data_IF_373060263555
#
_entry.id   IF_373060263555
#
_cell.length_a   1.000
_cell.length_b   1.000
_cell.length_c   1.000
_cell.angle_alpha   90.00
_cell.angle_beta   90.00
_cell.angle_gamma   90.00
#
_symmetry.space_group_name_H-M   'P 1'
#
loop_
_entity.id
_entity.type
_entity.pdbx_description
1 polymer ?
#
# COMPACT_ATOMS: atom_id res chain seq x y z
N UNK A 1 10.34 -67.98 -26.23
CA UNK A 1 10.15 -66.62 -26.91
C UNK A 1 8.84 -66.14 -26.48
N UNK A 2 8.43 -65.89 -25.72
CA UNK A 2 8.68 -64.04 -25.53
C UNK A 2 7.17 -63.25 -25.71
N UNK A 3 6.49 -63.14 -24.54
CA UNK A 3 5.27 -62.43 -24.98
C UNK A 3 5.65 -61.21 -24.32
N UNK A 4 5.65 -59.86 -24.46
CA UNK A 4 6.38 -58.96 -23.92
C UNK A 4 5.38 -57.96 -22.72
N UNK A 5 5.46 -57.74 -21.59
CA UNK A 5 4.63 -57.19 -20.97
C UNK A 5 4.64 -55.43 -21.46
N UNK A 6 3.69 -54.93 -20.88
CA UNK A 6 3.16 -53.93 -21.39
C UNK A 6 3.96 -53.09 -20.14
N UNK A 7 4.81 -51.91 -20.21
CA UNK A 7 5.35 -50.84 -19.64
C UNK A 7 4.56 -50.06 -18.70
N UNK A 8 5.42 -50.28 -17.32
CA UNK A 8 4.40 -49.32 -16.21
C UNK A 8 5.01 -47.77 -15.82
N UNK A 9 4.03 -46.98 -16.30
CA UNK A 9 4.15 -45.37 -16.48
C UNK A 9 4.24 -44.92 -14.80
N UNK A 10 5.62 -45.18 -14.69
CA UNK A 10 6.39 -44.35 -13.48
C UNK A 10 5.67 -42.46 -13.36
N UNK A 11 4.60 -42.72 -12.29
CA UNK A 11 3.44 -41.45 -12.32
C UNK A 11 4.86 -40.90 -11.22
N UNK A 12 5.72 -39.83 -11.74
CA UNK A 12 6.35 -38.48 -10.36
C UNK A 12 5.49 -38.26 -9.94
N UNK A 13 5.27 -38.31 -8.10
CA UNK A 13 4.53 -37.45 -7.45
C UNK A 13 5.21 -36.14 -7.49
N UNK A 14 4.85 -35.19 -7.91
CA UNK A 14 4.95 -33.71 -7.90
C UNK A 14 4.93 -33.08 -6.33
N UNK A 15 6.16 -33.06 -5.64
CA UNK A 15 5.57 -32.55 -4.56
C UNK A 15 5.04 -30.95 -4.50
N UNK A 16 3.79 -31.24 -4.05
CA UNK A 16 3.13 -29.84 -3.75
C UNK A 16 3.87 -28.92 -2.73
N UNK A 17 4.41 -27.89 -3.25
CA UNK A 17 5.19 -27.22 -2.33
C UNK A 17 4.21 -26.13 -1.46
N UNK A 18 4.24 -26.82 -0.76
CA UNK A 18 3.63 -26.05 0.55
C UNK A 18 3.36 -24.54 0.34
N UNK A 19 2.31 -24.01 -0.09
CA UNK A 19 1.76 -22.80 0.34
C UNK A 19 2.27 -22.40 1.54
N UNK A 20 3.18 -21.95 1.82
CA UNK A 20 3.62 -21.01 3.26
C UNK A 20 2.00 -20.60 3.92
N UNK A 21 1.66 -20.76 4.99
CA UNK A 21 0.61 -20.25 5.51
C UNK A 21 0.84 -18.71 5.72
N UNK A 22 0.20 -18.07 5.46
CA UNK A 22 0.30 -16.88 5.13
C UNK A 22 0.36 -15.89 6.53
N UNK A 23 1.16 -15.40 6.75
CA UNK A 23 1.63 -14.75 8.46
C UNK A 23 0.21 -14.10 8.63
N UNK A 24 0.14 -13.89 10.49
CA UNK A 24 -1.80 -13.27 10.42
C UNK A 24 -1.39 -11.94 10.04
N UNK A 25 -2.29 -11.60 9.20
CA UNK A 25 -2.20 -10.52 8.65
C UNK A 25 -2.32 -9.35 9.68
N UNK A 26 -0.55 -8.45 9.52
CA UNK A 26 -0.58 -7.98 10.18
C UNK A 26 -1.87 -6.43 10.18
N UNK A 27 -2.34 -6.04 11.21
CA UNK A 27 -3.23 -4.82 11.28
C UNK A 27 -3.42 -4.12 10.00
N UNK A 28 -4.52 -3.75 9.58
CA UNK A 28 -4.30 -2.72 8.60
C UNK A 28 -3.83 -1.60 9.49
N UNK A 29 -2.91 -0.73 8.89
CA UNK A 29 -2.80 0.72 9.39
C UNK A 29 -4.20 1.61 9.46
N UNK A 30 -4.70 1.60 8.21
CA UNK A 30 -6.50 2.20 8.67
C UNK A 30 -6.80 2.07 9.76
N UNK A 31 -6.99 0.72 10.29
CA UNK A 31 -7.86 0.73 11.82
C UNK A 31 -7.03 0.97 12.70
N UNK A 32 -5.75 1.87 13.16
CA UNK A 32 -5.26 2.56 13.59
C UNK A 32 -5.16 1.55 14.68
N UNK A 33 -4.04 0.54 14.95
CA UNK A 33 -3.81 -0.24 15.88
C UNK A 33 -3.64 0.71 17.29
N UNK A 34 -2.74 1.37 16.99
CA UNK A 34 -1.67 2.18 18.18
C UNK A 34 -2.45 3.70 18.69
N UNK A 35 -4.03 3.94 18.29
CA UNK A 35 -4.55 5.02 18.27
C UNK A 35 -4.60 5.35 20.02
N UNK A 36 -5.09 4.01 20.75
CA UNK A 36 -4.92 4.29 22.57
C UNK A 36 -3.64 5.01 22.69
N UNK A 37 -2.73 4.53 22.22
CA UNK A 37 -1.29 4.47 23.44
C UNK A 37 -0.98 5.84 23.40
N UNK A 38 -0.65 6.51 24.46
CA UNK A 38 0.24 7.85 24.24
C UNK A 38 1.72 7.73 23.95
N UNK A 39 2.16 9.06 23.44
CA UNK A 39 3.00 9.25 22.80
C UNK A 39 4.58 8.39 23.96
N UNK A 40 4.58 8.86 25.04
CA UNK A 40 6.08 8.05 25.31
C UNK A 40 5.73 6.12 25.31
N UNK A 41 4.65 5.97 25.43
CA UNK A 41 4.07 4.45 24.76
C UNK A 41 4.65 3.95 23.75
N UNK A 42 4.38 4.70 22.33
CA UNK A 42 4.50 4.65 20.81
C UNK A 42 6.36 4.82 21.30
N UNK A 43 6.85 5.55 21.41
CA UNK A 43 8.01 5.62 21.25
C UNK A 43 9.03 4.26 22.00
N UNK A 44 8.98 4.13 23.18
CA UNK A 44 9.26 3.00 24.00
C UNK A 44 8.73 1.72 22.81
N UNK A 45 8.09 1.69 22.27
CA UNK A 45 7.41 0.85 21.43
C UNK A 45 8.38 0.96 20.00
N UNK A 46 8.64 1.75 19.35
CA UNK A 46 9.55 2.11 17.89
C UNK A 46 10.86 2.11 18.97
N UNK A 47 11.28 2.45 19.40
CA UNK A 47 12.68 1.75 20.11
C UNK A 47 12.57 0.36 20.43
N UNK A 48 11.44 -0.59 20.84
CA UNK A 48 11.94 -1.85 21.26
C UNK A 48 11.69 -2.27 19.57
N UNK A 49 10.97 -1.91 18.94
CA UNK A 49 11.06 -2.50 17.47
C UNK A 49 12.28 -2.32 16.98
N UNK A 50 12.71 -1.47 16.81
CA UNK A 50 14.35 -1.21 16.25
C UNK A 50 15.56 -1.66 16.62
N UNK A 51 15.16 -2.19 18.23
CA UNK A 51 16.49 -3.22 19.02
C UNK A 51 15.83 -4.56 18.00
N UNK A 52 14.83 -5.05 17.78
CA UNK A 52 14.44 -6.26 17.45
C UNK A 52 14.58 -6.60 15.93
N UNK A 53 15.03 -5.16 15.15
CA UNK A 53 14.43 -4.76 13.71
C UNK A 53 13.29 -5.89 12.85
N UNK A 54 12.29 -5.13 13.69
CA UNK A 54 10.87 -5.76 13.68
C UNK A 54 10.14 -4.08 12.68
N UNK A 55 10.50 -4.33 11.22
CA UNK A 55 9.70 -2.98 10.93
C UNK A 55 8.36 -2.69 10.58
N UNK A 56 7.55 -3.74 11.03
CA UNK A 56 6.00 -3.88 10.65
C UNK A 56 5.76 -2.88 12.15
N UNK A 57 6.10 -3.18 13.47
CA UNK A 57 5.88 -2.64 14.66
C UNK A 57 6.32 -1.37 14.48
N UNK A 58 7.33 -0.95 13.82
CA UNK A 58 8.20 0.21 13.69
C UNK A 58 7.21 1.32 12.48
N UNK A 59 6.52 0.77 12.25
CA UNK A 59 5.90 1.08 10.51
C UNK A 59 4.51 1.57 11.37
N UNK A 60 4.12 1.08 12.23
CA UNK A 60 2.68 1.00 12.63
C UNK A 60 3.04 2.44 14.13
N UNK A 61 4.22 2.41 14.66
CA UNK A 61 4.38 3.34 15.25
C UNK A 61 4.73 4.81 14.76
N UNK A 62 5.63 4.78 13.29
CA UNK A 62 5.72 5.86 12.71
C UNK A 62 4.33 6.96 12.10
N UNK A 63 3.54 5.53 11.60
CA UNK A 63 2.28 5.94 10.82
C UNK A 63 1.87 6.70 12.03
N UNK A 64 1.37 5.86 13.32
CA UNK A 64 0.58 6.41 14.05
C UNK A 64 0.68 8.02 14.88
N UNK A 65 2.49 8.22 14.27
CA UNK A 65 2.73 9.78 14.82
C UNK A 65 2.19 10.27 13.88
N UNK A 66 2.77 10.38 12.61
CA UNK A 66 1.91 10.65 11.34
C UNK A 66 0.25 11.12 11.77
N UNK A 67 -0.16 10.16 11.68
CA UNK A 67 -1.64 10.53 11.96
C UNK A 67 -2.28 11.40 13.38
N UNK A 68 -1.17 11.74 13.95
CA UNK A 68 -1.28 12.68 14.92
C UNK A 68 -0.88 13.93 14.77
N UNK A 69 0.05 14.28 13.46
CA UNK A 69 0.39 15.51 13.06
C UNK A 69 1.86 15.94 13.71
N UNK A 70 2.65 14.43 14.12
CA UNK A 70 4.09 15.15 14.61
C UNK A 70 4.52 15.62 12.58
N UNK A 71 5.29 16.68 13.44
CA UNK A 71 6.05 17.44 12.70
C UNK A 71 6.92 16.58 11.88
N UNK A 72 7.25 17.26 10.60
CA UNK A 72 7.98 16.37 9.35
C UNK A 72 9.20 15.71 9.24
N UNK A 73 9.81 16.86 10.20
CA UNK A 73 11.29 16.29 10.29
C UNK A 73 11.63 14.92 11.20
N UNK A 74 10.41 14.66 12.50
CA UNK A 74 10.20 14.06 13.55
C UNK A 74 9.81 12.40 12.61
N UNK A 75 9.34 12.69 11.85
CA UNK A 75 9.20 11.14 10.62
C UNK A 75 9.59 11.01 9.97
N UNK A 76 10.48 11.87 9.04
CA UNK A 76 11.32 11.75 8.27
C UNK A 76 12.41 10.83 9.37
N UNK A 77 12.95 11.84 10.27
CA UNK A 77 13.79 10.65 11.53
C UNK A 77 13.87 9.51 11.46
N UNK A 78 12.59 8.88 11.89
CA UNK A 78 12.02 7.49 12.81
C UNK A 78 12.03 6.93 11.04
N UNK A 79 11.65 7.69 9.97
CA UNK A 79 11.43 6.59 8.45
C UNK A 79 13.15 6.06 8.49
N UNK A 80 14.18 6.80 8.37
CA UNK A 80 15.14 6.41 8.27
C UNK A 80 15.78 5.66 9.18
N UNK A 81 15.70 5.92 10.86
CA UNK A 81 16.14 5.13 11.76
C UNK A 81 15.59 3.31 11.57
N UNK A 82 14.16 3.45 10.91
CA UNK A 82 13.28 2.46 10.71
C UNK A 82 14.20 1.41 9.12
N UNK A 83 14.73 2.23 8.31
CA UNK A 83 14.99 1.78 7.40
C UNK A 83 16.50 1.59 7.56
N UNK A 84 17.57 1.81 8.49
CA UNK A 84 18.43 1.54 8.73
C UNK A 84 18.38 0.20 9.60
N UNK A 85 17.85 -0.06 10.42
CA UNK A 85 17.56 -1.54 11.25
C UNK A 85 16.59 -2.35 10.80
N UNK A 86 15.58 -2.10 10.41
CA UNK A 86 15.07 -3.29 9.94
C UNK A 86 14.09 -3.19 8.47
N UNK A 87 14.77 -2.59 7.15
CA UNK A 87 14.24 -2.58 5.67
C UNK A 87 13.46 -3.41 5.33
N UNK A 88 14.62 -5.14 5.72
CA UNK A 88 13.77 -6.14 5.28
C UNK A 88 12.28 -6.55 5.59
N UNK A 89 11.87 -5.75 6.78
CA UNK A 89 10.45 -6.61 7.38
C UNK A 89 9.56 -4.96 7.06
N UNK A 90 9.92 -3.66 6.97
CA UNK A 90 9.11 -2.89 6.56
C UNK A 90 7.75 -3.06 5.56
N UNK A 91 6.59 -3.19 5.74
CA UNK A 91 5.43 -3.16 5.07
C UNK A 91 5.20 -2.22 3.91
N UNK A 92 4.96 -2.85 3.18
CA UNK A 92 4.85 -1.89 1.62
C UNK A 92 3.91 -0.46 1.38
N UNK A 93 2.43 -0.70 2.67
CA UNK A 93 2.01 0.36 2.95
C UNK A 93 2.65 1.66 3.55
N UNK A 94 3.56 1.20 4.22
CA UNK A 94 4.04 2.54 4.74
C UNK A 94 5.14 3.54 3.53
N UNK A 95 4.56 4.77 3.37
CA UNK A 95 5.34 5.54 2.26
C UNK A 95 6.85 5.61 2.80
N UNK A 96 7.75 5.89 2.17
CA UNK A 96 9.00 5.90 2.39
C UNK A 96 9.43 7.64 2.39
N UNK A 97 8.54 8.66 2.36
CA UNK A 97 8.75 10.25 2.48
C UNK A 97 7.89 10.84 3.20
N UNK A 98 8.11 11.71 3.62
CA UNK A 98 6.68 12.89 4.34
C UNK A 98 5.67 13.19 3.64
N UNK A 99 4.23 13.08 3.62
CA UNK A 99 3.47 13.31 2.80
C UNK A 99 2.59 14.08 4.00
N UNK A 100 2.69 15.37 3.78
CA UNK A 100 1.27 16.37 4.72
C UNK A 100 0.12 16.33 4.40
N UNK A 101 -0.62 15.74 3.55
CA UNK A 101 -2.24 15.02 3.40
C UNK A 101 -2.27 13.82 3.66
N UNK A 102 -1.04 12.57 3.98
CA UNK A 102 -1.60 11.20 4.33
C UNK A 102 -2.80 11.31 5.29
N UNK A 103 -2.09 12.28 6.24
CA UNK A 103 -4.07 11.45 7.27
C UNK A 103 -5.13 11.75 6.31
N UNK A 104 -5.64 12.57 5.81
CA UNK A 104 -6.81 13.06 4.98
C UNK A 104 -6.70 12.36 3.93
N UNK A 105 -5.76 11.62 3.02
CA UNK A 105 -6.23 10.55 2.09
C UNK A 105 -6.76 9.41 3.01
N UNK A 106 -6.25 8.88 4.39
CA UNK A 106 -6.47 8.04 5.56
C UNK A 106 -8.06 8.15 5.77
N UNK A 107 -8.55 9.07 5.79
CA UNK A 107 -9.82 9.57 6.58
C UNK A 107 -11.04 9.59 5.15
N UNK A 108 -10.67 10.45 4.20
CA UNK A 108 -11.56 10.27 3.53
C UNK A 108 -11.66 8.75 2.79
N UNK A 109 -10.96 8.40 2.65
CA UNK A 109 -10.98 6.60 2.23
C UNK A 109 -11.51 5.52 3.13
N UNK A 110 -11.66 6.03 4.81
CA UNK A 110 -12.43 5.48 5.78
C UNK A 110 -13.98 5.39 5.27
N UNK A 111 -13.99 6.34 4.67
CA UNK A 111 -15.75 6.42 4.04
C UNK A 111 -16.31 5.39 2.67
N UNK A 112 -15.50 5.39 2.78
CA UNK A 112 -15.41 4.00 1.28
C UNK A 112 -15.59 2.50 1.93
N UNK A 113 -16.76 1.94 1.05
CA UNK A 113 -16.59 -0.01 1.78
C UNK A 113 -16.93 0.20 0.20
N UNK A 114 -16.59 -1.44 -0.14
CA UNK A 114 -17.07 -2.35 -1.53
C UNK A 114 -17.95 -3.48 -1.22
N UNK A 115 -19.16 -3.34 -1.36
CA UNK A 115 -20.28 -4.71 -1.59
C UNK A 115 -20.22 -5.54 -2.28
N UNK A 116 -19.15 -5.23 -3.44
CA UNK A 116 -19.57 -7.00 -4.51
C UNK A 116 -17.91 -7.32 -4.43
N UNK A 117 -17.63 -8.51 -4.27
CA UNK A 117 -16.23 -9.22 -4.30
C UNK A 117 -16.23 -9.31 -5.60
N UNK A 118 -14.64 -9.65 -6.04
CA UNK A 118 -14.06 -9.50 -7.34
C UNK A 118 -12.85 -9.97 -7.91
N UNK A 119 -12.21 -9.16 -8.68
CA UNK A 119 -10.66 -9.15 -8.94
C UNK A 119 -9.72 -7.50 -8.95
N UNK A 120 -10.93 -6.82 -8.83
CA UNK A 120 -10.10 -5.67 -9.07
C UNK A 120 -9.84 -5.02 -7.94
N UNK A 121 -8.75 -4.27 -7.84
CA UNK A 121 -7.79 -3.19 -6.64
C UNK A 121 -7.97 -2.47 -7.02
N UNK A 122 -8.38 -0.99 -6.53
CA UNK A 122 -8.28 0.19 -6.17
C UNK A 122 -6.35 0.64 -5.49
N UNK A 123 -6.30 1.62 -6.31
CA UNK A 123 -4.43 1.63 -5.73
C UNK A 123 -4.88 3.01 -5.76
N UNK A 124 -3.57 3.83 -5.26
CA UNK A 124 -3.12 5.49 -5.10
C UNK A 124 -1.88 5.50 -5.30
N UNK A 125 -1.39 6.30 -6.13
CA UNK A 125 0.21 6.78 -6.30
C UNK A 125 0.75 8.43 -5.95
N UNK A 126 1.52 8.11 -5.27
CA UNK A 126 2.42 9.26 -4.70
C UNK A 126 2.81 10.18 -5.95
N UNK A 127 2.50 11.42 -6.76
CA UNK A 127 2.74 12.43 -7.62
C UNK A 127 3.90 13.18 -7.41
N UNK A 128 4.86 13.62 -8.06
CA UNK A 128 5.64 14.75 -8.11
C UNK A 128 4.94 15.64 -8.58
N UNK A 129 5.16 17.23 -7.96
CA UNK A 129 4.31 18.34 -7.87
C UNK A 129 5.19 19.77 -7.39
N UNK A 130 6.33 18.89 -7.52
CA UNK A 130 7.80 19.99 -6.78
C UNK A 130 7.56 21.35 -7.62
N UNK A 131 7.11 20.77 -8.58
CA UNK A 131 7.17 22.46 -10.10
C UNK A 131 6.10 23.00 -9.83
N UNK A 132 5.12 22.89 -9.11
CA UNK A 132 3.69 23.39 -8.83
C UNK A 132 3.68 24.15 -7.77
N UNK A 133 2.79 25.50 -7.82
CA UNK A 133 2.61 26.39 -6.37
C UNK A 133 1.94 26.02 -5.20
N UNK A 134 1.21 24.63 -5.76
CA UNK A 134 0.04 24.42 -4.75
C UNK A 134 1.05 22.86 -3.40
N UNK A 135 2.34 22.90 -3.55
CA UNK A 135 2.94 22.19 -2.91
C UNK A 135 3.11 20.98 -3.63
N UNK A 136 4.21 20.10 -3.19
CA UNK A 136 4.78 18.79 -3.99
C UNK A 136 4.34 17.71 -4.28
N UNK A 137 3.39 17.06 -3.51
CA UNK A 137 2.52 15.80 -4.16
C UNK A 137 0.92 16.28 -4.59
N UNK A 138 1.05 15.53 -5.09
CA UNK A 138 -0.35 15.12 -5.21
C UNK A 138 -0.48 13.45 -5.88
N UNK A 139 -1.70 13.02 -5.96
CA UNK A 139 -2.12 11.35 -5.80
C UNK A 139 -2.79 11.55 -7.44
N UNK A 140 -2.48 10.15 -7.87
CA UNK A 140 -2.91 9.07 -8.94
C UNK A 140 -4.02 8.56 -8.36
N UNK A 141 -5.54 8.37 -8.66
CA UNK A 141 -6.31 7.21 -8.33
C UNK A 141 -6.53 6.19 -9.72
N UNK A 142 -6.80 5.31 -9.38
CA UNK A 142 -6.63 3.93 -10.38
C UNK A 142 -7.17 2.66 -9.59
N UNK A 143 -7.81 2.12 -10.33
CA UNK A 143 -7.94 0.85 -10.35
C UNK A 143 -7.70 -0.17 -11.26
N UNK A 144 -7.78 -1.40 -11.05
CA UNK A 144 -6.86 -2.38 -12.22
C UNK A 144 -7.04 -3.79 -11.17
N UNK A 145 -7.41 -5.12 -12.93
CA UNK A 145 -6.94 -6.45 -12.13
C UNK A 145 -5.63 -7.09 -11.64
N UNK A 146 -4.74 -5.85 -11.65
CA UNK A 146 -3.18 -6.53 -11.29
C UNK A 146 -3.30 -6.09 -9.47
N UNK A 147 -2.32 -6.43 -9.27
CA UNK A 147 -1.78 -6.00 -7.77
C UNK A 147 -1.23 -4.33 -8.33
N UNK A 148 -1.52 -3.77 -7.06
CA UNK A 148 -1.09 -2.16 -7.47
C UNK A 148 0.52 -1.79 -7.56
N UNK A 149 1.42 -2.25 -6.85
CA UNK A 149 3.12 -2.94 -7.24
C UNK A 149 3.20 -2.68 -8.57
N UNK A 150 2.58 -4.14 -9.32
CA UNK A 150 2.66 -4.83 -10.64
C UNK A 150 1.73 -3.42 -11.51
N UNK A 151 0.96 -2.98 -11.17
CA UNK A 151 0.31 -1.65 -12.09
C UNK A 151 1.25 -0.59 -12.06
N UNK A 152 2.17 -0.29 -10.90
CA UNK A 152 2.94 0.31 -11.01
C UNK A 152 4.50 0.68 -11.98
N UNK A 153 4.61 -0.72 -12.17
CA UNK A 153 5.84 -0.89 -12.94
C UNK A 153 5.25 -1.12 -14.23
N UNK A 154 3.82 -1.49 -14.63
CA UNK A 154 3.96 -1.60 -16.20
C UNK A 154 3.62 0.58 -16.45
N UNK A 155 2.68 0.68 -15.75
CA UNK A 155 3.00 2.23 -16.17
C UNK A 155 3.99 3.07 -16.59
N UNK A 156 5.25 2.47 -15.15
CA UNK A 156 6.17 2.99 -15.24
C UNK A 156 7.23 2.37 -16.89
N UNK A 157 6.92 1.61 -17.00
CA UNK A 157 7.43 0.52 -18.38
C UNK A 157 6.46 1.04 -19.73
N UNK A 158 5.72 2.10 -19.64
CA UNK A 158 5.21 2.50 -20.58
C UNK A 158 3.95 1.72 -21.36
N UNK A 159 3.55 0.93 -20.36
CA UNK A 159 2.26 -0.16 -20.42
C UNK A 159 1.18 0.25 -20.49
N UNK A 160 0.05 0.42 -21.35
CA UNK A 160 -1.18 0.82 -21.09
C UNK A 160 -1.00 1.69 -20.23
N UNK A 161 0.16 3.18 -20.17
CA UNK A 161 0.83 4.08 -18.80
C UNK A 161 -0.66 4.69 -18.55
N UNK A 162 -0.79 5.64 -17.74
CA UNK A 162 -1.22 6.71 -17.17
C UNK A 162 -0.06 8.32 -17.54
N UNK A 163 -0.21 9.01 -18.48
CA UNK A 163 0.88 9.83 -18.48
C UNK A 163 1.50 10.64 -17.48
N UNK A 164 0.16 10.60 -16.39
CA UNK A 164 1.00 11.65 -14.96
C UNK A 164 1.24 10.53 -14.21
N UNK A 165 1.15 9.37 -14.41
CA UNK A 165 1.73 8.13 -13.07
C UNK A 165 3.05 8.15 -14.29
N UNK A 166 3.43 7.91 -15.28
CA UNK A 166 4.37 7.32 -16.21
C UNK A 166 5.78 8.29 -15.69
N UNK A 167 5.10 9.64 -15.71
CA UNK A 167 5.98 11.13 -16.14
C UNK A 167 6.41 11.34 -14.79
N UNK A 168 5.65 11.41 -13.32
CA UNK A 168 5.61 11.65 -12.16
C UNK A 168 5.41 10.99 -10.74
N UNK A 169 4.93 9.28 -11.10
CA UNK A 169 4.88 8.67 -10.36
C UNK A 169 5.88 8.03 -9.66
N UNK A 170 5.56 8.53 -7.98
CA UNK A 170 7.00 8.34 -7.25
C UNK A 170 7.00 7.23 -6.52
N UNK A 171 5.89 6.37 -6.03
CA UNK A 171 5.24 5.46 -5.23
C UNK A 171 4.41 4.78 -4.81
N UNK A 172 3.92 3.85 -4.71
CA UNK A 172 2.60 3.23 -4.50
C UNK A 172 2.09 3.45 -2.67
N UNK A 173 0.66 4.03 -2.75
CA UNK A 173 0.55 4.24 -1.44
C UNK A 173 -0.55 3.34 -1.30
N UNK A 174 -0.37 2.08 -1.13
CA UNK A 174 -1.21 1.58 -0.48
C UNK A 174 -2.13 1.33 0.92
N UNK A 175 -1.53 2.30 1.67
CA UNK A 175 -2.15 2.30 3.10
C UNK A 175 -3.66 2.82 3.18
N UNK A 176 -4.06 3.43 2.07
CA UNK A 176 -5.41 4.44 2.84
C UNK A 176 -6.26 3.65 1.87
N UNK A 177 -5.87 2.44 0.92
CA UNK A 177 -6.85 1.40 0.36
C UNK A 177 -6.87 0.24 0.66
N UNK A 178 -5.94 -0.25 1.66
CA UNK A 178 -6.15 -1.40 1.60
C UNK A 178 -7.24 -2.32 1.94
N UNK A 179 -8.26 -1.96 2.48
CA UNK A 179 -9.34 -2.08 2.71
C UNK A 179 -10.88 -2.32 1.16
N UNK A 180 -10.23 -1.59 0.15
CA UNK A 180 -10.39 -1.70 -1.02
C UNK A 180 -10.24 -2.58 -1.59
N UNK A 181 -9.95 -3.53 -1.78
CA UNK A 181 -9.32 -4.71 -2.61
C UNK A 181 -9.85 -5.94 -2.75
N UNK A 182 -9.97 -6.64 -3.96
CA UNK A 182 -10.66 -7.56 -4.44
C UNK A 182 -12.26 -7.33 -4.91
N UNK A 183 -12.69 -5.92 -5.96
CA UNK A 183 -13.59 -5.53 -5.77
C UNK A 183 -14.41 -5.83 -6.79
N UNK A 184 -15.63 -6.27 -6.95
CA UNK A 184 -16.06 -6.50 -8.52
C UNK A 184 -16.25 -5.05 -9.75
N UNK A 185 -15.68 -5.26 -10.48
CA UNK A 185 -15.26 -4.31 -11.69
C UNK A 185 -16.02 -3.05 -11.54
N UNK A 186 -17.99 -3.21 -11.79
CA UNK A 186 -18.31 -2.12 -12.35
C UNK A 186 -17.98 -1.25 -10.92
N UNK A 187 -18.17 -1.58 -9.76
CA UNK A 187 -17.88 -1.10 -8.25
C UNK A 187 -16.49 -0.69 -8.13
N UNK A 188 -15.82 -1.13 -8.41
CA UNK A 188 -14.38 -0.56 -8.39
C UNK A 188 -14.39 0.52 -9.44
N UNK A 189 -15.11 0.64 -10.58
CA UNK A 189 -15.22 2.08 -11.79
C UNK A 189 -15.78 2.77 -10.55
N UNK A 190 -16.67 2.81 -9.91
CA UNK A 190 -17.83 3.77 -8.89
C UNK A 190 -16.97 4.08 -8.26
N UNK A 191 -16.29 3.70 -7.16
CA UNK A 191 -15.11 3.90 -5.90
C UNK A 191 -14.12 4.78 -6.15
N UNK A 192 -13.95 4.36 -7.46
CA UNK A 192 -12.49 4.70 -8.38
C UNK A 192 -12.50 6.60 -8.24
N UNK A 193 -14.32 6.63 -8.74
CA UNK A 193 -14.48 8.33 -9.48
C UNK A 193 -14.87 8.64 -8.08
N UNK A 194 -15.60 8.08 -7.08
CA UNK A 194 -16.11 9.06 -6.12
C UNK A 194 -15.07 8.53 -4.73
N UNK A 195 -13.73 8.36 -4.85
CA UNK A 195 -12.93 8.36 -4.32
C UNK A 195 -11.92 9.50 -4.84
N UNK A 196 -11.76 9.82 -5.84
CA UNK A 196 -10.43 10.57 -6.82
C UNK A 196 -11.57 12.02 -6.20
N UNK A 197 -12.73 12.18 -6.54
CA UNK A 197 -13.60 13.33 -6.51
C UNK A 197 -13.63 13.87 -4.81
N UNK A 198 -13.88 13.11 -3.58
CA UNK A 198 -13.45 13.21 -2.61
C UNK A 198 -12.04 13.71 -1.84
N UNK A 199 -11.13 12.98 -2.25
CA UNK A 199 -9.46 13.60 -2.25
C UNK A 199 -9.52 14.84 -2.50
N UNK A 200 -10.54 15.33 -3.98
CA UNK A 200 -10.21 16.96 -4.18
C UNK A 200 -10.90 17.43 -3.66
N UNK A 201 -12.00 16.91 -3.17
CA UNK A 201 -12.73 18.11 -2.09
C UNK A 201 -11.88 18.29 -0.56
N UNK A 202 -10.97 17.35 -0.60
CA UNK A 202 -10.24 17.62 0.63
C UNK A 202 -9.26 18.45 0.31
N UNK A 203 -9.19 18.89 -0.88
CA UNK A 203 -7.79 20.05 -1.03
C UNK A 203 -6.60 19.15 -2.08
N UNK A 204 -6.43 17.78 -1.93
CA UNK A 204 -5.60 17.41 -2.76
C UNK A 204 -5.60 17.29 -4.03
N UNK A 205 -3.74 17.27 -4.99
CA UNK A 205 -4.34 17.92 -6.23
C UNK A 205 -4.45 16.11 -7.00
N UNK A 206 -5.41 15.78 -7.93
CA UNK A 206 -5.95 14.66 -7.74
C UNK A 206 -5.77 14.15 -8.93
N UNK A 207 -5.36 13.12 -9.99
CA UNK A 207 -5.06 12.63 -11.22
C UNK A 207 -5.95 11.52 -11.49
N UNK A 208 -6.37 11.07 -12.73
CA UNK A 208 -7.28 9.64 -13.17
C UNK A 208 -8.91 9.78 -12.00
N UNK A 209 -9.32 8.95 -11.84
CA UNK A 209 -10.77 8.96 -11.02
C UNK A 209 -11.81 9.00 -12.63
N UNK A 210 -11.43 8.75 -14.07
CA UNK A 210 -12.57 8.15 -14.70
C UNK A 210 -13.00 7.15 -15.48
#
# INVERSE_FOLDING_TARGET
>A
MAAGRPPQRTGRRRALKGRARPAPAAASPGARPLAARTRAQLEAQFAAALTQADGAAGAHCVHELWMRGEFPAGIEQKLEQLWARAAASIPEWLPMRYIDWLPAAYQVAQGFQARTRGRTHLYLVLLDFEDRRRGPYGVYVGMSSYPAAQRFDQHKAGIRAAGSVLKRGLEVLTGPVLHLQYVGRAEAQRLEAALAGALGDAGLIVEGGH
#
